data_IF_741197388993
#
_entry.id   IF_741197388993
#
_cell.length_a   1.000
_cell.length_b   1.000
_cell.length_c   1.000
_cell.angle_alpha   90.00
_cell.angle_beta   90.00
_cell.angle_gamma   90.00
#
_symmetry.space_group_name_H-M   'P 1'
#
loop_
_entity.id
_entity.type
_entity.pdbx_description
1 polymer ?
#
# COMPACT_ATOMS: atom_id res chain seq x y z
N UNK A 1 -36.12 -19.22 -66.61
CA UNK A 1 -36.21 -19.85 -65.02
C UNK A 1 -34.94 -19.07 -64.35
N UNK A 2 -35.29 -17.40 -63.53
CA UNK A 2 -34.44 -17.09 -62.88
C UNK A 2 -33.72 -17.33 -61.55
N UNK A 3 -32.65 -17.42 -62.01
CA UNK A 3 -31.44 -18.52 -60.51
C UNK A 3 -31.69 -17.23 -59.31
N UNK A 4 -32.30 -17.70 -57.88
CA UNK A 4 -32.32 -16.95 -56.89
C UNK A 4 -31.02 -17.06 -56.37
N UNK A 5 -30.27 -16.11 -56.28
CA UNK A 5 -29.08 -15.98 -55.43
C UNK A 5 -29.70 -15.76 -54.00
N UNK A 6 -29.07 -16.86 -53.13
CA UNK A 6 -29.18 -15.87 -51.87
C UNK A 6 -28.16 -15.21 -51.66
N UNK A 7 -27.88 -14.20 -51.23
CA UNK A 7 -26.71 -13.77 -50.31
C UNK A 7 -26.89 -13.84 -48.46
N UNK A 8 -26.01 -15.11 -48.77
CA UNK A 8 -25.78 -15.23 -46.72
C UNK A 8 -24.78 -13.93 -46.45
N UNK A 9 -25.82 -13.00 -45.67
CA UNK A 9 -24.82 -12.23 -44.25
C UNK A 9 -24.14 -12.78 -43.67
N UNK A 10 -22.81 -12.66 -43.55
CA UNK A 10 -21.85 -12.94 -42.32
C UNK A 10 -21.90 -11.99 -41.60
N UNK A 11 -22.84 -11.90 -40.66
CA UNK A 11 -23.13 -11.35 -39.18
C UNK A 11 -21.99 -11.03 -38.31
N UNK A 12 -20.87 -10.52 -38.58
CA UNK A 12 -19.31 -10.54 -38.14
C UNK A 12 -19.80 -9.58 -36.31
N UNK A 13 -20.22 -10.31 -35.97
CA UNK A 13 -20.21 -9.83 -34.44
C UNK A 13 -18.99 -9.77 -33.38
N UNK A 14 -18.80 -8.06 -33.17
CA UNK A 14 -16.88 -7.77 -32.67
C UNK A 14 -17.90 -8.30 -30.87
N UNK A 15 -17.39 -9.28 -30.54
CA UNK A 15 -17.12 -9.58 -29.44
C UNK A 15 -16.42 -8.16 -28.43
N UNK A 16 -16.85 -6.97 -27.68
CA UNK A 16 -15.98 -6.21 -26.97
C UNK A 16 -15.48 -6.99 -25.87
N UNK A 17 -14.25 -7.18 -25.82
CA UNK A 17 -14.04 -8.19 -24.56
C UNK A 17 -13.55 -7.17 -23.96
N UNK A 18 -14.50 -6.54 -22.98
CA UNK A 18 -14.08 -5.47 -21.76
C UNK A 18 -13.13 -6.59 -20.76
N UNK A 19 -11.86 -6.26 -20.78
CA UNK A 19 -10.79 -6.41 -19.57
C UNK A 19 -11.00 -5.79 -18.49
N UNK A 20 -11.74 -6.51 -17.48
CA UNK A 20 -11.93 -5.68 -16.17
C UNK A 20 -10.63 -5.86 -15.21
N UNK A 21 -10.05 -4.77 -15.49
CA UNK A 21 -8.98 -4.61 -14.70
C UNK A 21 -9.35 -4.48 -13.70
N UNK A 22 -8.61 -5.83 -12.82
CA UNK A 22 -8.28 -6.29 -11.21
C UNK A 22 -8.25 -4.97 -10.62
N UNK A 23 -8.55 -3.85 -10.19
CA UNK A 23 -8.21 -3.43 -9.13
C UNK A 23 -7.55 -4.18 -8.06
N UNK A 24 -6.65 -4.00 -7.27
CA UNK A 24 -5.92 -4.04 -5.98
C UNK A 24 -6.84 -3.99 -4.83
N UNK A 25 -7.72 -5.21 -4.39
CA UNK A 25 -8.58 -4.93 -2.99
C UNK A 25 -7.63 -3.96 -2.49
N UNK A 26 -8.41 -3.18 -2.10
CA UNK A 26 -7.90 -1.99 -0.91
C UNK A 26 -8.65 -2.85 0.14
N UNK A 27 -7.80 -2.68 1.32
CA UNK A 27 -8.66 -2.81 3.27
C UNK A 27 -9.51 -2.02 2.81
N UNK A 28 -10.77 -3.14 3.49
CA UNK A 28 -11.89 -1.98 3.84
C UNK A 28 -11.46 -0.04 4.33
N UNK A 29 -12.13 0.65 4.13
CA UNK A 29 -12.09 1.78 4.28
C UNK A 29 -12.18 1.99 5.93
N UNK A 30 -12.95 1.44 6.88
CA UNK A 30 -13.25 1.37 7.91
C UNK A 30 -11.94 1.22 8.95
N UNK A 31 -10.65 0.75 8.46
CA UNK A 31 -9.99 1.06 9.24
C UNK A 31 -8.57 2.03 8.92
N UNK A 32 -8.83 3.20 8.05
CA UNK A 32 -8.29 3.81 7.38
C UNK A 32 -8.52 4.93 8.53
N UNK A 33 -6.98 5.20 9.41
CA UNK A 33 -7.11 5.80 10.42
C UNK A 33 -6.29 7.19 9.93
N UNK A 34 -5.67 7.53 9.00
CA UNK A 34 -4.87 8.50 8.41
C UNK A 34 -5.88 8.90 6.65
N UNK A 35 -5.91 9.96 6.33
CA UNK A 35 -5.96 10.09 4.85
C UNK A 35 -4.72 10.23 4.12
N UNK A 36 -4.91 10.22 2.50
CA UNK A 36 -3.70 9.74 1.67
C UNK A 36 -3.10 10.73 1.79
N UNK A 37 -2.93 11.98 1.75
CA UNK A 37 -2.57 13.21 2.14
C UNK A 37 -1.59 13.25 3.71
N UNK A 38 -2.15 12.55 4.51
CA UNK A 38 -1.54 12.66 5.52
C UNK A 38 -0.20 11.53 5.74
N UNK A 39 -0.44 10.18 4.68
CA UNK A 39 0.44 9.21 4.59
C UNK A 39 1.75 9.79 3.84
N UNK A 40 1.30 10.56 2.74
CA UNK A 40 2.25 11.84 1.44
C UNK A 40 3.17 12.47 2.13
N UNK A 41 2.70 12.93 3.52
CA UNK A 41 3.28 14.21 4.55
C UNK A 41 4.31 13.44 5.15
N UNK A 42 3.77 11.78 6.04
CA UNK A 42 4.23 11.22 6.46
C UNK A 42 5.20 10.60 5.66
N UNK A 43 5.33 10.04 4.99
CA UNK A 43 6.38 9.86 4.28
C UNK A 43 7.81 10.57 3.72
N UNK A 44 7.53 11.86 3.66
CA UNK A 44 8.81 12.88 3.50
C UNK A 44 9.46 12.85 4.53
N UNK A 45 8.57 13.30 5.49
CA UNK A 45 9.20 12.81 6.84
C UNK A 45 10.34 11.32 7.49
N UNK A 46 9.58 10.45 7.24
CA UNK A 46 9.98 9.55 7.19
C UNK A 46 11.17 9.19 6.84
N UNK A 47 11.36 9.94 5.09
CA UNK A 47 12.76 9.73 4.64
C UNK A 47 13.76 10.61 5.00
N UNK A 48 12.88 11.77 5.21
CA UNK A 48 14.38 12.81 5.88
C UNK A 48 14.55 12.48 7.05
N UNK A 49 14.33 11.92 8.38
CA UNK A 49 14.60 11.58 9.61
C UNK A 49 15.04 10.09 9.79
N UNK A 50 13.89 9.09 9.50
CA UNK A 50 13.87 8.20 10.27
C UNK A 50 14.56 7.07 9.16
N UNK A 51 14.60 6.83 7.76
CA UNK A 51 14.85 6.18 6.79
C UNK A 51 16.37 5.88 7.21
N UNK A 52 17.18 6.88 7.48
CA UNK A 52 18.61 6.49 7.70
C UNK A 52 19.02 5.38 9.08
N UNK A 53 18.17 4.99 9.59
CA UNK A 53 17.98 4.10 10.72
C UNK A 53 17.00 2.91 10.17
N UNK A 54 15.92 3.17 9.84
CA UNK A 54 15.17 2.04 9.48
C UNK A 54 15.30 1.30 8.38
N UNK A 55 15.83 2.13 7.43
CA UNK A 55 15.93 1.74 5.82
C UNK A 55 14.31 2.16 5.31
N UNK A 56 15.19 2.11 3.83
CA UNK A 56 13.75 3.08 2.72
C UNK A 56 13.07 2.00 2.38
N UNK A 57 13.55 0.60 2.31
CA UNK A 57 12.25 -0.31 2.82
C UNK A 57 11.42 -0.70 3.91
N UNK A 58 11.70 0.42 5.33
CA UNK A 58 11.01 -0.11 6.30
C UNK A 58 11.71 -1.74 6.89
N UNK A 59 12.35 -2.21 6.14
CA UNK A 59 12.59 -3.72 6.62
C UNK A 59 14.03 -3.67 8.02
N UNK A 60 14.44 -2.26 8.43
CA UNK A 60 15.27 -2.24 9.59
C UNK A 60 16.60 -2.28 8.99
N UNK A 61 17.33 -1.77 10.28
CA UNK A 61 18.72 -2.48 10.25
C UNK A 61 19.49 -2.83 11.73
N UNK A 62 20.59 -2.83 11.41
CA UNK A 62 21.70 -3.83 12.59
C UNK A 62 20.93 -2.65 13.88
N UNK A 63 20.28 -1.48 14.15
CA UNK A 63 19.89 -0.57 15.24
C UNK A 63 18.70 -0.53 15.58
N UNK A 64 17.84 -0.75 14.08
CA UNK A 64 16.52 0.03 14.45
C UNK A 64 15.87 -1.03 13.70
N UNK A 65 14.44 -1.44 14.44
CA UNK A 65 13.49 -2.45 14.16
C UNK A 65 12.91 -2.16 12.71
N UNK A 66 12.26 -3.27 12.30
CA UNK A 66 11.35 -2.97 10.97
C UNK A 66 10.08 -2.30 11.38
N UNK A 67 9.54 -1.36 10.21
CA UNK A 67 8.70 -0.74 10.45
C UNK A 67 7.71 -1.59 9.44
N UNK A 68 7.53 -2.45 8.97
CA UNK A 68 6.90 -2.64 7.88
C UNK A 68 7.03 -4.63 8.04
N UNK A 69 5.93 -5.40 7.06
CA UNK A 69 6.36 -6.82 7.30
C UNK A 69 5.67 -7.81 8.57
N UNK A 70 6.37 -8.67 8.60
CA UNK A 70 5.48 -9.75 9.64
C UNK A 70 5.98 -9.04 10.83
N UNK A 71 6.95 -9.12 11.22
CA UNK A 71 7.85 -8.66 12.11
C UNK A 71 6.83 -7.78 12.68
N UNK A 72 7.11 -6.13 12.26
CA UNK A 72 6.19 -5.06 12.46
C UNK A 72 4.98 -5.54 12.89
N UNK A 73 4.18 -6.32 12.26
CA UNK A 73 2.97 -6.77 12.39
C UNK A 73 2.63 -7.65 13.59
N UNK A 74 3.57 -8.67 13.93
CA UNK A 74 3.94 -9.54 14.81
C UNK A 74 3.85 -8.76 16.10
N UNK A 75 4.68 -7.75 16.40
CA UNK A 75 4.90 -6.65 17.17
C UNK A 75 4.02 -5.63 17.56
N UNK A 76 2.82 -5.40 16.87
CA UNK A 76 2.23 -4.45 16.92
C UNK A 76 0.07 -4.72 17.06
N UNK A 77 0.09 -6.06 16.21
CA UNK A 77 -1.08 -6.59 16.01
C UNK A 77 -1.76 -6.44 17.47
N UNK A 78 -2.84 -5.80 17.52
CA UNK A 78 -3.68 -5.88 19.04
C UNK A 78 -3.30 -4.92 19.45
N UNK A 79 -2.93 -3.85 19.62
CA UNK A 79 -1.66 -3.01 20.00
C UNK A 79 -2.79 -1.40 19.53
N UNK A 80 -3.15 -0.74 20.92
CA UNK A 80 -3.64 0.51 20.03
C UNK A 80 -2.41 1.96 19.50
N UNK A 81 -2.89 2.03 18.81
CA UNK A 81 -2.45 3.12 17.83
C UNK A 81 -1.99 4.35 18.65
N UNK A 82 -1.99 4.91 19.68
CA UNK A 82 -1.43 5.95 20.44
C UNK A 82 -0.19 5.08 21.42
N UNK A 83 0.31 3.31 21.36
CA UNK A 83 1.13 3.47 21.99
C UNK A 83 2.22 3.05 20.73
N UNK A 84 2.05 2.57 19.51
CA UNK A 84 3.01 3.03 18.52
C UNK A 84 3.46 5.13 18.35
N UNK A 85 2.23 5.62 18.45
CA UNK A 85 2.55 7.16 18.24
C UNK A 85 3.73 7.64 19.88
N UNK A 86 3.43 7.44 20.56
CA UNK A 86 4.00 7.31 21.73
C UNK A 86 5.33 6.59 21.38
N UNK A 87 5.70 5.44 20.89
CA UNK A 87 6.94 4.82 20.77
C UNK A 87 7.22 5.81 19.66
N UNK A 88 6.91 6.67 18.68
CA UNK A 88 7.27 7.19 17.82
C UNK A 88 7.83 8.91 18.24
N UNK A 89 7.41 9.30 18.97
CA UNK A 89 7.41 10.79 19.66
C UNK A 89 8.94 10.24 20.89
N UNK A 90 9.21 8.69 20.63
CA UNK A 90 10.42 9.02 21.16
C UNK A 90 11.92 9.01 20.47
N UNK A 91 11.63 8.70 19.41
CA UNK A 91 12.37 8.83 18.51
C UNK A 91 13.12 10.18 17.53
N UNK A 92 14.00 9.96 17.33
CA UNK A 92 15.50 8.89 18.02
C UNK A 92 15.62 9.41 18.87
N UNK A 93 15.78 7.55 20.12
CA UNK A 93 16.36 7.73 20.98
C UNK A 93 17.63 8.87 21.19
N UNK A 94 17.84 9.87 22.36
CA UNK A 94 19.26 11.10 22.56
C UNK A 94 19.84 9.83 23.28
N UNK A 95 20.78 9.69 22.34
CA UNK A 95 22.43 9.52 23.27
C UNK A 95 21.97 9.64 24.80
N UNK A 96 22.14 9.31 25.58
CA UNK A 96 22.62 9.05 26.86
C UNK A 96 23.72 10.23 27.16
N UNK A 97 23.62 11.29 27.53
CA UNK A 97 24.50 12.36 27.64
C UNK A 97 24.83 11.59 28.70
N UNK A 98 26.35 11.28 28.24
CA UNK A 98 27.42 10.60 29.27
C UNK A 98 27.84 11.67 30.20
#
# INVERSE_FOLDING_TARGET
MPLRRFATGVSLLLGCAVLAAQQPSQPPAALAVYSAEQAAAGEKIYFAQCAVCHGDDLAGREKATALAGAQFQDAWNGKDLRRLLEGIETMPPTAPTS
#
